data_IF_308087294635
#
_entry.id   IF_308087294635
#
_cell.length_a   1.000
_cell.length_b   1.000
_cell.length_c   1.000
_cell.angle_alpha   90.00
_cell.angle_beta   90.00
_cell.angle_gamma   90.00
#
_symmetry.space_group_name_H-M   'P 1'
#
loop_
_entity.id
_entity.type
_entity.pdbx_description
1 polymer ?
#
# COMPACT_ATOMS: atom_id res chain seq x y z
N UNK A 1 -23.17 28.39 19.97
CA UNK A 1 -23.02 28.86 18.85
C UNK A 1 -21.53 29.53 18.87
N UNK A 2 -20.55 29.12 18.00
CA UNK A 2 -19.00 29.49 17.85
C UNK A 2 -18.88 30.97 17.57
N UNK A 3 -18.52 31.74 18.18
CA UNK A 3 -17.90 33.18 17.46
C UNK A 3 -17.35 32.98 16.05
N UNK A 4 -17.36 34.29 15.63
CA UNK A 4 -16.40 34.34 14.10
C UNK A 4 -14.91 34.50 14.36
N UNK A 5 -14.32 34.47 15.31
CA UNK A 5 -12.78 34.51 16.01
C UNK A 5 -12.50 32.93 16.18
N UNK A 6 -13.68 32.06 16.72
CA UNK A 6 -13.61 30.90 17.38
C UNK A 6 -13.29 29.68 15.69
N UNK A 7 -14.15 30.19 14.63
CA UNK A 7 -14.73 29.43 13.50
C UNK A 7 -13.34 29.76 13.03
N UNK A 8 -12.92 31.35 12.69
CA UNK A 8 -11.57 31.38 12.34
C UNK A 8 -9.84 30.71 12.29
N UNK A 9 -10.22 30.57 14.01
CA UNK A 9 -9.27 29.41 14.45
C UNK A 9 -9.03 28.09 14.52
N UNK A 10 -10.44 27.76 14.07
CA UNK A 10 -10.85 26.02 13.34
C UNK A 10 -10.23 26.32 12.13
N UNK A 11 -10.73 26.89 11.02
CA UNK A 11 -10.13 26.84 9.76
C UNK A 11 -8.45 26.94 9.87
N UNK A 12 -8.52 27.97 10.44
CA UNK A 12 -6.60 27.86 10.26
C UNK A 12 -5.60 26.72 10.95
N UNK A 13 -6.40 26.69 11.68
CA UNK A 13 -6.15 24.80 12.76
C UNK A 13 -6.02 24.13 11.99
N UNK A 14 -7.53 24.01 10.61
CA UNK A 14 -7.28 22.71 10.45
C UNK A 14 -6.50 22.88 8.93
N UNK A 15 -6.32 24.12 8.25
CA UNK A 15 -5.30 24.22 7.39
C UNK A 15 -3.93 23.66 7.40
N UNK A 16 -3.34 24.25 9.18
CA UNK A 16 -2.17 23.87 9.05
C UNK A 16 -2.01 22.50 10.02
N UNK A 17 -2.79 21.45 10.28
CA UNK A 17 -3.13 20.43 10.22
C UNK A 17 -2.57 19.24 8.97
N UNK A 18 -3.62 19.87 8.28
CA UNK A 18 -3.43 19.03 6.86
C UNK A 18 -2.36 19.14 6.17
N UNK A 19 -1.64 20.71 6.31
CA UNK A 19 -0.16 20.84 5.54
C UNK A 19 0.71 19.69 6.33
N UNK A 20 0.76 19.57 7.78
CA UNK A 20 1.70 18.73 8.59
C UNK A 20 1.25 17.55 7.90
N UNK A 21 0.53 16.95 7.74
CA UNK A 21 -0.04 15.44 7.48
C UNK A 21 0.72 15.35 5.95
N UNK A 22 0.09 16.28 4.66
CA UNK A 22 1.11 16.08 3.64
C UNK A 22 2.45 16.10 3.75
N UNK A 23 2.91 16.87 4.76
CA UNK A 23 4.45 16.59 5.12
C UNK A 23 4.83 15.48 5.59
N UNK A 24 4.23 15.00 6.45
CA UNK A 24 4.57 13.84 7.13
C UNK A 24 4.37 12.35 5.71
N UNK A 25 3.76 12.57 4.94
CA UNK A 25 3.41 11.66 3.79
C UNK A 25 4.32 11.61 2.81
N UNK A 26 4.98 12.93 2.77
CA UNK A 26 6.27 12.94 1.94
C UNK A 26 7.47 12.49 2.65
N UNK A 27 7.54 12.34 3.73
CA UNK A 27 8.80 12.17 4.43
C UNK A 27 8.58 10.42 4.60
N UNK A 28 7.59 9.91 4.76
CA UNK A 28 6.90 8.67 4.53
C UNK A 28 7.59 7.97 3.42
N UNK A 29 6.96 9.08 2.21
CA UNK A 29 7.29 8.69 0.97
C UNK A 29 8.80 8.10 0.74
N UNK A 30 9.83 9.40 1.26
CA UNK A 30 11.18 9.46 0.99
C UNK A 30 11.84 8.23 1.89
N UNK A 31 11.27 8.09 2.80
CA UNK A 31 11.92 7.11 3.59
C UNK A 31 11.84 5.38 2.87
N UNK A 32 10.30 4.89 2.52
CA UNK A 32 9.95 3.88 1.64
C UNK A 32 10.81 3.93 1.07
N UNK A 33 11.09 5.04 -0.26
CA UNK A 33 11.99 4.58 -0.99
C UNK A 33 13.55 4.08 -0.92
N UNK A 34 14.06 4.69 0.32
CA UNK A 34 15.21 4.76 0.81
C UNK A 34 15.25 3.14 1.01
N UNK A 35 14.63 2.76 1.97
CA UNK A 35 14.64 1.52 2.33
C UNK A 35 14.23 0.25 1.37
N UNK A 36 13.23 0.41 0.69
CA UNK A 36 13.21 -0.60 -0.86
C UNK A 36 14.14 -0.50 -1.10
N UNK A 37 14.89 0.55 -1.87
CA UNK A 37 15.95 0.70 -2.83
C UNK A 37 17.15 0.03 -1.70
N UNK A 38 17.49 0.03 -0.97
CA UNK A 38 18.75 -0.81 0.21
C UNK A 38 18.41 -1.98 0.02
N UNK A 39 17.31 -1.95 -0.09
CA UNK A 39 16.53 -3.75 0.03
C UNK A 39 16.94 -4.53 -1.23
N UNK A 40 16.89 -3.87 -2.17
CA UNK A 40 17.10 -4.51 -3.59
C UNK A 40 19.03 -4.11 -3.98
N UNK A 41 19.35 -3.36 -3.13
CA UNK A 41 21.05 -4.03 -3.12
C UNK A 41 21.55 -4.85 -2.59
N UNK A 42 20.79 -5.77 -1.67
CA UNK A 42 21.08 -6.74 -0.39
C UNK A 42 21.59 -7.94 -1.23
N UNK A 43 22.71 -9.25 -1.07
CA UNK A 43 22.88 -9.93 -1.59
C UNK A 43 22.26 -10.87 -1.83
N UNK A 44 20.87 -11.00 -1.18
CA UNK A 44 20.23 -12.47 -1.71
C UNK A 44 19.38 -11.74 -2.70
N UNK A 45 18.53 -10.46 -2.36
CA UNK A 45 18.15 -9.73 -3.64
C UNK A 45 17.94 -9.74 -4.98
N UNK A 46 19.48 -8.72 -5.17
CA UNK A 46 20.04 -8.47 -5.62
C UNK A 46 20.54 -9.48 -7.33
N UNK A 47 20.56 -10.67 -6.37
CA UNK A 47 21.17 -11.82 -7.82
C UNK A 47 19.63 -12.38 -7.97
N UNK A 48 18.46 -11.78 -8.17
CA UNK A 48 17.33 -12.36 -8.94
C UNK A 48 16.30 -10.90 -9.42
N UNK A 49 16.41 -9.86 -8.64
CA UNK A 49 15.48 -8.55 -8.52
C UNK A 49 16.45 -7.06 -9.13
N UNK A 50 16.34 -6.40 -9.91
CA UNK A 50 17.04 -5.37 -9.86
C UNK A 50 16.10 -4.10 -9.86
N UNK A 51 16.12 -2.54 -9.24
CA UNK A 51 15.73 -1.78 -9.97
C UNK A 51 15.76 -1.36 -11.82
N UNK A 52 14.96 -0.94 -11.92
CA UNK A 52 14.79 -0.32 -13.83
C UNK A 52 14.94 0.67 -14.03
N UNK A 53 15.47 2.08 -13.35
CA UNK A 53 15.27 3.34 -13.50
C UNK A 53 15.15 4.27 -12.14
N UNK A 54 14.25 4.87 -12.02
CA UNK A 54 13.81 5.72 -11.01
C UNK A 54 12.29 5.39 -10.40
N UNK A 55 12.15 6.18 -9.55
CA UNK A 55 10.53 6.10 -8.76
C UNK A 55 9.66 6.80 -9.32
N UNK A 56 8.41 6.53 -9.90
CA UNK A 56 8.01 7.41 -10.09
C UNK A 56 6.61 8.03 -9.23
N UNK A 57 6.23 9.00 -8.59
CA UNK A 57 5.12 9.15 -8.04
C UNK A 57 3.94 9.79 -8.76
N UNK A 58 2.94 9.83 -8.10
CA UNK A 58 1.39 10.22 -8.84
C UNK A 58 0.85 10.39 -7.40
N UNK A 59 -0.44 11.26 -7.73
CA UNK A 59 -1.12 11.70 -6.59
C UNK A 59 -2.84 11.93 -6.93
N UNK A 60 -3.74 11.47 -6.43
CA UNK A 60 -5.35 11.58 -6.84
C UNK A 60 -5.37 12.71 -5.75
N UNK A 61 -6.13 13.52 -6.46
CA UNK A 61 -6.99 14.84 -5.35
C UNK A 61 -8.13 14.30 -5.02
N UNK A 62 -9.18 15.23 -4.32
CA UNK A 62 -10.62 15.50 -4.15
C UNK A 62 -10.88 15.46 -4.86
N UNK A 63 -12.31 15.85 -5.25
CA UNK A 63 -13.27 16.43 -6.49
C UNK A 63 -13.16 17.91 -6.36
N UNK A 64 -13.07 18.65 -5.66
CA UNK A 64 -12.28 20.14 -5.99
C UNK A 64 -11.01 20.63 -6.39
N UNK A 65 -10.41 18.95 -6.71
CA UNK A 65 -8.88 19.32 -6.55
C UNK A 65 -7.58 19.87 -6.22
N UNK A 66 -8.51 20.39 -4.34
CA UNK A 66 -7.41 21.22 -3.71
C UNK A 66 -6.67 20.22 -3.02
N UNK A 67 -7.03 19.43 -2.44
CA UNK A 67 -6.31 18.16 -1.54
C UNK A 67 -6.04 17.27 -1.76
N UNK A 68 -4.94 16.51 -2.18
CA UNK A 68 -4.33 15.21 -1.94
C UNK A 68 -4.81 13.99 -0.79
N UNK A 69 -5.49 13.14 -1.81
CA UNK A 69 -6.46 12.18 -1.14
C UNK A 69 -5.48 10.54 -1.52
N UNK A 70 -4.66 10.97 -1.87
CA UNK A 70 -4.10 9.48 -2.35
C UNK A 70 -2.44 9.32 -2.39
N UNK A 71 -1.07 9.05 -2.25
CA UNK A 71 0.04 9.11 -2.48
C UNK A 71 0.28 7.88 -3.15
N UNK A 72 0.63 7.79 -4.75
CA UNK A 72 0.86 6.49 -5.18
C UNK A 72 2.57 7.09 -5.56
N UNK A 73 3.07 6.03 -5.71
CA UNK A 73 4.59 5.38 -6.34
C UNK A 73 4.83 4.14 -6.00
N UNK A 74 5.52 4.07 -7.49
CA UNK A 74 6.07 2.94 -8.41
C UNK A 74 7.36 2.81 -8.62
N UNK A 75 7.80 1.91 -8.52
CA UNK A 75 9.64 1.39 -8.80
C UNK A 75 9.36 0.61 -9.98
N UNK A 76 10.04 0.49 -11.15
CA UNK A 76 9.77 -0.47 -12.16
C UNK A 76 11.21 -1.15 -11.70
N UNK A 77 11.00 -2.59 -11.71
CA UNK A 77 11.77 -3.79 -11.20
C UNK A 77 11.84 -4.60 -12.77
N UNK A 78 13.23 -5.02 -12.63
CA UNK A 78 13.29 -6.32 -13.57
C UNK A 78 13.89 -7.72 -12.53
N UNK A 79 12.79 -8.84 -12.71
CA UNK A 79 14.05 -10.28 -12.56
C UNK A 79 14.69 -10.66 -14.12
N UNK A 80 15.75 -10.96 -13.09
CA UNK A 80 17.43 -11.64 -13.68
C UNK A 80 16.95 -13.13 -14.39
N UNK A 81 17.39 -13.26 -15.36
CA UNK A 81 18.39 -12.58 -16.43
C UNK A 81 17.60 -11.41 -17.36
N UNK A 82 15.97 -11.25 -17.11
CA UNK A 82 15.50 -10.51 -18.61
C UNK A 82 16.33 -8.69 -18.34
N UNK A 83 15.94 -8.19 -19.44
CA UNK A 83 16.45 -6.59 -19.53
C UNK A 83 15.18 -5.98 -19.76
N UNK A 84 14.13 -6.26 -19.54
CA UNK A 84 12.93 -5.69 -19.73
C UNK A 84 12.34 -5.66 -17.99
N UNK A 85 11.47 -4.06 -18.02
CA UNK A 85 10.81 -4.47 -17.05
C UNK A 85 9.49 -5.55 -16.81
N UNK A 86 9.63 -6.16 -15.24
CA UNK A 86 9.05 -7.38 -14.83
C UNK A 86 7.68 -7.14 -14.19
N UNK A 87 7.66 -5.65 -13.43
CA UNK A 87 6.77 -5.50 -12.81
C UNK A 87 7.48 -4.36 -11.94
N UNK A 88 6.12 -3.98 -11.37
CA UNK A 88 6.16 -2.68 -10.54
C UNK A 88 6.34 -2.87 -9.01
N UNK A 89 7.33 -2.62 -8.03
CA UNK A 89 7.05 -2.64 -6.61
C UNK A 89 6.19 -1.33 -6.62
N UNK A 90 5.16 -1.29 -6.02
CA UNK A 90 4.34 -0.01 -5.29
C UNK A 90 3.87 0.06 -3.91
N UNK A 91 3.95 1.26 -3.79
CA UNK A 91 3.29 1.66 -2.43
C UNK A 91 2.22 2.37 -2.81
N UNK A 92 1.14 3.19 -1.98
CA UNK A 92 0.20 3.80 -2.06
C UNK A 92 -0.29 4.07 -0.74
N UNK A 93 -0.49 5.19 -0.17
CA UNK A 93 -0.85 6.06 1.31
C UNK A 93 -2.00 6.60 0.70
N UNK A 94 -3.35 6.27 1.10
CA UNK A 94 -4.41 6.56 1.34
C UNK A 94 -5.06 6.96 2.39
N UNK A 95 -5.54 8.31 2.22
CA UNK A 95 -6.25 9.41 3.18
C UNK A 95 -7.61 9.12 3.20
N UNK A 96 -7.80 9.22 2.20
CA UNK A 96 -9.48 9.25 1.78
C UNK A 96 -9.75 8.41 0.30
N UNK A 97 -10.98 8.37 0.56
CA UNK A 97 -11.34 8.05 -1.18
C UNK A 97 -11.19 6.27 -1.21
N UNK A 98 -11.88 5.61 -2.24
CA UNK A 98 -11.36 4.10 -2.59
C UNK A 98 -10.38 3.64 -1.74
N UNK A 99 -9.10 3.73 -1.86
CA UNK A 99 -7.98 3.10 -0.87
C UNK A 99 -8.84 2.78 0.40
N UNK A 100 -9.56 3.60 1.28
CA UNK A 100 -9.62 3.11 2.53
C UNK A 100 -11.13 2.83 3.01
N UNK A 101 -11.69 2.83 1.78
CA UNK A 101 -13.29 2.27 1.65
C UNK A 101 -13.71 1.10 1.70
N UNK A 102 -12.66 0.20 2.81
CA UNK A 102 -13.57 -1.28 3.29
C UNK A 102 -13.82 -1.04 4.11
N UNK A 103 -15.27 -1.79 4.30
CA UNK A 103 -16.19 -2.01 5.40
C UNK A 103 -15.49 -2.02 7.02
N UNK A 104 -16.31 -0.84 7.68
CA UNK A 104 -15.17 -1.25 9.42
C UNK A 104 -13.97 -0.42 9.12
N UNK A 105 -13.53 0.16 8.54
CA UNK A 105 -12.39 0.45 8.44
C UNK A 105 -12.43 2.36 8.50
N UNK A 106 -11.69 2.98 9.15
CA UNK A 106 -11.50 4.57 9.78
C UNK A 106 -10.44 5.13 9.96
N UNK A 107 -9.21 4.32 9.64
CA UNK A 107 -8.08 4.72 9.28
C UNK A 107 -7.18 4.65 7.75
N UNK A 108 -6.01 6.01 7.99
CA UNK A 108 -5.71 6.05 6.56
C UNK A 108 -4.57 4.75 6.24
N UNK A 109 -4.60 4.21 5.08
CA UNK A 109 -4.01 3.10 5.15
C UNK A 109 -2.32 3.02 3.85
N UNK A 110 -1.84 2.63 4.15
CA UNK A 110 -0.19 2.41 3.25
C UNK A 110 -0.93 0.84 2.88
N UNK A 111 -0.79 0.80 1.28
CA UNK A 111 -1.21 -0.20 0.39
C UNK A 111 0.17 -0.43 -0.27
N UNK A 112 1.06 -1.98 0.07
CA UNK A 112 2.06 -2.16 -0.38
C UNK A 112 2.03 -3.09 -1.31
N UNK A 113 2.62 -3.38 -2.35
CA UNK A 113 2.70 -4.40 -3.07
C UNK A 113 3.26 -4.32 -4.60
N UNK A 114 3.00 -5.20 -5.37
CA UNK A 114 3.56 -5.37 -6.62
C UNK A 114 2.56 -5.63 -7.62
N UNK A 115 3.03 -4.74 -9.06
CA UNK A 115 1.88 -4.86 -9.58
C UNK A 115 2.68 -4.96 -11.38
N UNK A 116 1.97 -5.37 -12.41
CA UNK A 116 2.23 -5.19 -13.39
C UNK A 116 2.81 -4.22 -14.28
N UNK A 117 1.43 -3.39 -14.03
CA UNK A 117 2.05 -1.77 -14.37
C UNK A 117 1.88 -0.92 -13.67
N UNK A 118 2.79 0.22 -13.54
CA UNK A 118 2.87 1.62 -12.06
C UNK A 118 1.29 1.98 -12.32
N UNK A 119 1.45 2.31 -10.80
CA UNK A 119 0.02 3.05 -10.38
C UNK A 119 -0.02 4.08 -10.96
N UNK A 120 -1.22 4.15 -11.52
CA UNK A 120 -1.85 5.56 -12.19
C UNK A 120 -3.64 6.18 -11.72
N UNK A 121 -3.65 5.60 -10.58
CA UNK A 121 -5.28 6.18 -9.70
C UNK A 121 -6.52 6.13 -10.66
N UNK A 122 -6.62 5.61 -12.15
CA UNK A 122 -7.47 5.29 -12.94
C UNK A 122 -7.74 3.86 -12.96
N UNK A 123 -6.87 3.00 -13.59
CA UNK A 123 -6.92 1.44 -13.61
C UNK A 123 -5.70 0.61 -12.77
N UNK A 124 -4.87 1.16 -12.28
CA UNK A 124 -3.60 0.20 -11.15
C UNK A 124 -4.03 1.23 -10.34
N UNK A 125 -4.61 0.78 -9.17
CA UNK A 125 -4.70 1.52 -7.78
C UNK A 125 -5.22 -0.19 -7.10
N UNK A 126 -5.14 0.11 -5.29
CA UNK A 126 -5.59 -0.78 -4.24
C UNK A 126 -6.98 0.42 -3.93
N UNK A 127 -8.10 -0.14 -4.13
CA UNK A 127 -9.30 0.23 -3.68
C UNK A 127 -10.56 -0.85 -3.26
N UNK A 128 -11.39 0.18 -2.67
CA UNK A 128 -12.46 -0.98 -2.49
C UNK A 128 -13.93 0.08 -3.00
N UNK A 129 -14.44 -1.30 -3.61
CA UNK A 129 -14.52 -2.76 -3.80
C UNK A 129 -13.94 -2.77 -4.83
N UNK A 130 -12.97 -3.90 -4.38
CA UNK A 130 -11.96 -4.10 -5.78
C UNK A 130 -12.53 -4.56 -6.83
N UNK A 131 -12.02 -4.10 -7.82
CA UNK A 131 -12.24 -4.43 -9.44
C UNK A 131 -11.71 -6.01 -9.52
N UNK A 132 -12.82 -6.73 -9.61
CA UNK A 132 -12.86 -8.45 -10.12
C UNK A 132 -12.88 -8.10 -11.73
N UNK A 133 -11.75 -8.19 -12.51
CA UNK A 133 -11.84 -8.64 -13.61
C UNK A 133 -11.75 -9.97 -13.96
N UNK A 134 -12.87 -10.53 -14.73
CA UNK A 134 -13.39 -11.76 -14.84
C UNK A 134 -11.53 -12.97 -14.96
N UNK A 135 -10.47 -12.12 -15.39
CA UNK A 135 -9.39 -12.61 -16.11
C UNK A 135 -8.78 -13.23 -14.91
N UNK A 136 -8.85 -12.85 -13.96
CA UNK A 136 -7.95 -13.30 -12.81
C UNK A 136 -9.00 -14.06 -11.91
N UNK A 137 -8.25 -14.49 -10.85
CA UNK A 137 -8.86 -14.94 -9.86
C UNK A 137 -8.20 -14.47 -8.68
N UNK A 138 -9.19 -13.78 -7.51
CA UNK A 138 -8.27 -12.81 -6.89
C UNK A 138 -8.51 -13.80 -5.25
N UNK A 139 -6.93 -13.90 -4.49
CA UNK A 139 -7.39 -15.08 -3.39
C UNK A 139 -6.86 -13.52 -2.34
N UNK A 140 -7.19 -14.10 -1.10
CA UNK A 140 -6.81 -13.59 0.46
C UNK A 140 -6.15 -14.29 0.98
N UNK A 141 -4.84 -14.25 1.18
CA UNK A 141 -3.72 -15.80 1.82
C UNK A 141 -3.76 -14.74 2.98
N UNK A 142 -4.12 -15.93 3.98
CA UNK A 142 -3.96 -15.59 5.80
C UNK A 142 -5.06 -14.43 5.84
N UNK A 143 -5.99 -13.90 5.36
CA UNK A 143 -6.51 -12.68 5.42
C UNK A 143 -5.82 -11.49 5.28
N UNK A 144 -4.59 -11.21 4.78
CA UNK A 144 -3.89 -10.34 4.92
C UNK A 144 -3.29 -9.83 3.20
N UNK A 145 -2.75 -10.46 2.76
CA UNK A 145 -2.46 -10.51 1.05
C UNK A 145 -3.05 -10.92 0.22
N UNK A 146 -3.71 -9.95 -0.53
CA UNK A 146 -4.22 -9.84 -1.53
C UNK A 146 -3.74 -10.42 -2.96
N UNK A 147 -3.55 -11.47 -3.67
CA UNK A 147 -3.28 -12.05 -4.93
C UNK A 147 -3.95 -11.91 -6.12
N UNK A 148 -3.64 -11.26 -7.02
CA UNK A 148 -4.21 -11.85 -8.47
C UNK A 148 -3.42 -12.61 -9.35
N UNK A 149 -3.85 -13.63 -9.38
CA UNK A 149 -4.02 -15.20 -10.60
C UNK A 149 -4.59 -14.75 -11.57
N UNK A 150 -3.84 -15.28 -12.73
CA UNK A 150 -4.53 -15.28 -13.97
C UNK A 150 -4.65 -17.23 -14.09
N UNK A 151 -5.63 -17.98 -14.11
CA UNK A 151 -5.65 -19.17 -13.99
C UNK A 151 -5.16 -19.79 -14.97
N UNK A 152 -4.09 -21.17 -14.71
CA UNK A 152 -2.99 -21.69 -15.85
C UNK A 152 -2.01 -20.91 -15.89
N UNK A 153 -1.13 -19.33 -15.51
CA UNK A 153 -0.19 -19.09 -15.58
C UNK A 153 0.67 -19.36 -14.85
N UNK A 154 2.02 -19.40 -15.10
CA UNK A 154 3.08 -19.41 -14.57
C UNK A 154 3.78 -18.01 -13.93
N UNK A 155 3.31 -16.76 -14.49
CA UNK A 155 3.54 -15.52 -14.33
C UNK A 155 3.41 -14.93 -12.91
N UNK A 156 4.30 -14.08 -12.34
CA UNK A 156 4.31 -13.55 -10.93
C UNK A 156 2.78 -13.16 -10.68
N UNK A 157 2.40 -13.79 -9.74
CA UNK A 157 0.94 -13.23 -9.46
C UNK A 157 1.26 -11.75 -8.57
N UNK A 158 0.41 -10.95 -9.28
CA UNK A 158 0.84 -9.62 -8.40
C UNK A 158 -0.04 -10.01 -7.21
N UNK A 159 0.51 -8.97 -6.26
CA UNK A 159 -0.15 -8.78 -4.68
C UNK A 159 0.05 -7.69 -3.99
N UNK A 160 -0.42 -7.77 -3.16
CA UNK A 160 -0.75 -6.18 -2.30
C UNK A 160 -1.60 -6.92 -0.67
N UNK A 161 -0.81 -6.29 0.00
CA UNK A 161 -1.03 -6.26 1.45
C UNK A 161 -1.40 -4.69 2.07
N UNK A 162 -1.88 -4.60 3.19
CA UNK A 162 -2.52 -2.99 3.76
C UNK A 162 -1.49 -2.85 4.87
N UNK A 163 -1.09 -1.67 5.49
CA UNK A 163 -0.90 -1.36 7.02
C UNK A 163 -1.35 -0.09 7.72
N UNK A 164 -2.00 -0.05 8.64
CA UNK A 164 -2.52 1.52 8.98
C UNK A 164 -1.42 2.40 9.20
N UNK A 165 -1.53 3.37 8.32
CA UNK A 165 -0.43 4.11 8.29
C UNK A 165 -0.74 5.08 10.00
N UNK A 166 -1.37 4.95 11.10
CA UNK A 166 -1.21 5.14 12.38
C UNK A 166 0.07 4.09 13.29
N UNK A 167 0.26 2.47 12.62
CA UNK A 167 1.10 1.90 12.80
C UNK A 167 2.59 2.04 12.62
N UNK A 168 2.51 3.21 11.89
CA UNK A 168 4.01 3.33 11.45
C UNK A 168 4.92 4.93 12.30
N UNK A 169 5.75 4.90 13.21
CA UNK A 169 5.77 5.86 13.70
C UNK A 169 7.13 6.02 13.93
N UNK A 170 7.84 4.96 13.84
CA UNK A 170 9.17 5.39 13.50
C UNK A 170 9.94 3.95 12.52
N UNK A 171 11.34 4.82 12.40
CA UNK A 171 11.69 3.77 10.80
C UNK A 171 12.18 2.20 11.06
N UNK A 172 11.75 1.94 12.36
CA UNK A 172 11.84 0.34 12.93
C UNK A 172 10.35 0.11 12.25
N UNK A 173 9.30 0.78 12.30
CA UNK A 173 8.46 0.32 11.90
C UNK A 173 8.15 0.31 10.29
N UNK A 174 8.69 1.24 9.72
CA UNK A 174 9.03 1.06 7.99
C UNK A 174 10.06 0.02 7.82
N UNK A 175 10.62 -0.54 8.47
CA UNK A 175 11.69 -1.69 8.66
C UNK A 175 10.67 -3.39 8.72
N UNK A 176 9.93 -3.03 9.78
CA UNK A 176 9.31 -4.80 10.43
C UNK A 176 7.94 -4.41 9.25
N UNK A 177 7.30 -3.72 9.09
CA UNK A 177 5.61 -3.32 8.54
C UNK A 177 5.65 -3.46 7.08
N UNK A 178 7.02 -2.96 6.43
CA UNK A 178 6.93 -2.91 4.99
C UNK A 178 8.26 -3.53 3.94
N UNK A 179 9.17 -3.36 4.90
CA UNK A 179 10.64 -3.98 4.18
C UNK A 179 10.71 -5.22 4.42
N UNK A 180 10.62 -5.61 5.63
CA UNK A 180 11.06 -7.11 5.79
C UNK A 180 10.01 -7.84 5.57
N UNK A 181 8.91 -8.08 5.02
CA UNK A 181 7.84 -8.65 4.15
C UNK A 181 7.52 -8.50 2.62
N UNK A 182 7.84 -7.34 2.23
CA UNK A 182 8.58 -7.14 0.61
C UNK A 182 9.64 -8.54 0.46
N UNK A 183 10.93 -8.15 1.46
CA UNK A 183 11.83 -9.57 1.85
C UNK A 183 11.47 -10.87 1.22
N UNK A 184 10.65 -11.32 2.33
CA UNK A 184 10.29 -12.30 2.75
C UNK A 184 9.45 -12.75 1.30
N UNK A 185 8.17 -12.18 1.08
CA UNK A 185 7.41 -12.59 -0.60
C UNK A 185 8.86 -12.54 -1.63
N UNK A 186 9.57 -11.64 -1.67
CA UNK A 186 10.62 -11.90 -2.83
C UNK A 186 11.26 -13.39 -2.79
N UNK A 187 11.64 -13.49 -1.65
CA UNK A 187 12.24 -14.61 -0.91
C UNK A 187 11.59 -15.99 -1.31
N UNK A 188 10.14 -15.66 -1.93
CA UNK A 188 8.94 -17.20 -1.92
C UNK A 188 8.56 -17.30 -0.43
N UNK A 189 8.73 -16.81 0.73
CA UNK A 189 8.26 -17.72 1.65
C UNK A 189 6.54 -16.84 1.29
N UNK A 190 5.89 -18.13 2.09
CA UNK A 190 4.30 -17.87 2.46
C UNK A 190 3.78 -16.59 2.62
N UNK A 191 2.78 -15.87 2.55
CA UNK A 191 1.95 -14.84 3.31
C UNK A 191 1.85 -15.06 4.41
N UNK A 192 1.79 -16.21 5.14
CA UNK A 192 1.86 -16.55 6.82
C UNK A 192 3.08 -16.25 7.59
N UNK A 193 3.98 -16.73 6.71
CA UNK A 193 5.32 -16.24 7.39
C UNK A 193 5.83 -14.66 7.40
N UNK A 194 5.90 -14.03 5.63
CA UNK A 194 5.83 -12.61 5.90
C UNK A 194 4.95 -11.56 6.55
N UNK A 195 3.98 -12.16 6.95
CA UNK A 195 2.99 -11.38 7.93
C UNK A 195 2.89 -11.75 9.42
N UNK A 196 3.68 -12.82 9.51
CA UNK A 196 3.04 -13.51 10.81
C UNK A 196 3.41 -11.93 12.23
N UNK A 197 4.21 -11.55 11.76
CA UNK A 197 4.76 -10.08 12.87
C UNK A 197 4.70 -9.03 12.75
N UNK A 198 3.62 -8.70 11.62
CA UNK A 198 3.58 -7.56 11.45
C UNK A 198 2.28 -6.53 11.40
N UNK A 199 2.13 -5.31 11.43
CA UNK A 199 0.67 -5.03 11.14
C UNK A 199 -0.17 -4.93 10.42
N UNK A 200 -0.23 -5.95 9.03
CA UNK A 200 -0.60 -5.84 8.67
C UNK A 200 -2.37 -5.86 8.84
N UNK A 201 -3.26 -5.52 7.66
CA UNK A 201 -4.11 -5.14 8.05
C UNK A 201 -5.01 -6.43 7.55
N UNK A 202 -5.80 -6.98 8.47
CA UNK A 202 -6.71 -8.48 8.11
C UNK A 202 -8.16 -8.06 7.66
N UNK A 203 -8.65 -8.85 6.82
CA UNK A 203 -9.87 -8.35 5.87
C UNK A 203 -10.62 -9.80 5.77
N UNK A 204 -12.05 -9.49 5.63
CA UNK A 204 -12.48 -10.04 5.56
C UNK A 204 -13.82 -9.65 4.02
N UNK A 205 -13.63 -10.91 3.36
CA UNK A 205 -14.87 -11.17 2.08
C UNK A 205 -16.42 -10.81 2.45
N UNK A 206 -17.07 -9.82 2.18
CA UNK A 206 -18.46 -9.51 2.28
C UNK A 206 -19.38 -9.85 1.45
N UNK A 207 -20.04 -11.23 1.22
CA UNK A 207 -20.57 -12.05 0.59
C UNK A 207 -21.47 -11.51 -0.42
N UNK A 208 -22.19 -10.45 0.02
CA UNK A 208 -23.46 -10.16 -0.63
C UNK A 208 -23.00 -8.90 -1.59
N UNK A 209 -21.40 -8.32 -1.44
CA UNK A 209 -20.61 -7.39 -2.61
C UNK A 209 -19.39 -7.86 -2.96
N UNK A 210 -19.92 -8.12 -4.12
CA UNK A 210 -18.68 -8.76 -4.97
C UNK A 210 -17.61 -7.57 -4.75
N UNK A 211 -16.26 -8.16 -4.49
CA UNK A 211 -14.61 -7.24 -4.66
C UNK A 211 -14.77 -6.18 -3.26
N UNK A 212 -15.87 -6.47 -2.09
CA UNK A 212 -15.96 -5.45 -0.70
C UNK A 212 -15.65 -6.42 -0.01
N UNK A 213 -14.46 -5.47 0.62
CA UNK A 213 -13.97 -6.65 1.99
C UNK A 213 -14.44 -5.41 3.25
N UNK A 214 -14.18 -6.34 4.77
CA UNK A 214 -14.19 -5.71 5.94
C UNK A 214 -12.77 -5.84 6.07
N UNK A 215 -12.50 -4.85 6.94
CA UNK A 215 -11.68 -4.19 8.24
C UNK A 215 -11.96 -5.38 9.38
N UNK A 216 -10.72 -6.51 9.55
CA UNK A 216 -11.35 -7.04 11.03
C UNK A 216 -9.81 -6.04 11.78
N UNK A 217 -10.77 -6.62 13.56
CA UNK A 217 -10.25 -5.74 14.48
C UNK A 217 -8.92 -6.43 14.38
N UNK A 218 -7.71 -5.02 15.20
CA UNK A 218 -6.53 -5.33 15.51
C UNK A 218 -6.85 -6.65 16.40
N UNK A 219 -5.50 -7.73 16.02
CA UNK A 219 -5.49 -8.55 17.08
C UNK A 219 -4.85 -7.96 18.53
N UNK A 220 -5.25 -7.75 19.48
CA UNK A 220 -4.59 -7.31 20.75
C UNK A 220 -3.43 -8.68 21.26
N UNK A 221 -2.41 -7.84 20.54
CA UNK A 221 -1.69 -8.48 20.77
C UNK A 221 -1.37 -8.98 22.38
N UNK A 222 -0.80 -9.94 22.68
CA UNK A 222 -0.81 -10.27 24.54
C UNK A 222 0.63 -9.36 24.38
N UNK A 223 0.34 -8.22 25.71
CA UNK A 223 1.30 -7.56 26.58
C UNK A 223 2.85 -8.50 26.62
#
# INVERSE_FOLDING_TARGET
>A
MSSPLEIGKGITGSVAFISKVAAECENLTKLIKEEISSLLLSAEISMRYRAFGDWHNIHEQDESGWLYTEFGTSLPITIKPKRSISGYFFFQISLAGSGIEALDNEEPLIHFGWWANPLDFDDFKMGFPLYLDPEYTVTLDTERLFRWAIPGSHSSSEWCYSVRLTDINRLEDVKKYLVAPVRALLLNQSADLALSHTAAVRYAAVEEMPGQYRVLPRQETPG
#
